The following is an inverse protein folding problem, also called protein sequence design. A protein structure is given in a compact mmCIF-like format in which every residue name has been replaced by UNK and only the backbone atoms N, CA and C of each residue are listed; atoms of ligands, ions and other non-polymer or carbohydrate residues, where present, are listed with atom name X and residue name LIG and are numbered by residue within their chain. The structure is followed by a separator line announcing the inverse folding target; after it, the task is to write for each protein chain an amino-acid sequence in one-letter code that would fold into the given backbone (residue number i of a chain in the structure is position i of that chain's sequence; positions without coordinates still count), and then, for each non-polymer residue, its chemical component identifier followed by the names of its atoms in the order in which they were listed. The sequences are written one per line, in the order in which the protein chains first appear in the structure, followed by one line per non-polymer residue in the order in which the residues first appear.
data_IF_093771308349
#
_entry.id   IF_093771308349
#
_cell.length_a   1.000
_cell.length_b   1.000
_cell.length_c   1.000
_cell.angle_alpha   90.00
_cell.angle_beta   90.00
_cell.angle_gamma   90.00
#
_symmetry.space_group_name_H-M   'P 1'
#
loop_
_entity.id
_entity.type
_entity.pdbx_description
1 polymer ?
#
# COMPACT_ATOMS: atom_id res chain seq x y z
N UNK A 1 -43.90 36.80 -34.40
CA UNK A 1 -43.41 35.67 -33.62
C UNK A 1 -43.52 35.34 -32.52
N UNK A 2 -44.01 34.13 -33.03
CA UNK A 2 -44.55 33.20 -31.80
C UNK A 2 -44.36 31.73 -32.29
N UNK A 3 -43.00 31.40 -31.63
CA UNK A 3 -42.07 30.27 -31.59
C UNK A 3 -41.70 29.75 -30.02
N UNK A 4 -41.64 30.41 -29.32
CA UNK A 4 -40.98 30.25 -28.04
C UNK A 4 -41.41 29.35 -27.04
N UNK A 5 -42.37 28.76 -26.70
CA UNK A 5 -42.46 28.17 -25.50
C UNK A 5 -42.50 26.62 -26.22
N UNK A 6 -43.36 26.31 -27.21
CA UNK A 6 -43.48 25.16 -27.72
C UNK A 6 -42.20 24.90 -28.37
N UNK A 7 -41.24 25.45 -28.90
CA UNK A 7 -40.28 25.12 -29.39
C UNK A 7 -39.25 24.72 -27.87
N UNK A 8 -39.03 25.31 -26.90
CA UNK A 8 -38.67 25.26 -25.69
C UNK A 8 -38.60 24.04 -25.30
N UNK A 9 -39.75 23.48 -24.94
CA UNK A 9 -40.22 22.15 -24.09
C UNK A 9 -39.56 21.22 -25.83
N UNK A 10 -40.11 21.12 -27.03
CA UNK A 10 -39.27 20.07 -27.90
C UNK A 10 -38.05 19.67 -27.45
N UNK A 11 -37.17 21.33 -27.33
CA UNK A 11 -35.43 20.99 -27.23
C UNK A 11 -35.58 20.43 -25.70
N UNK A 12 -36.30 20.91 -24.92
CA UNK A 12 -35.92 20.11 -23.88
C UNK A 12 -35.62 18.89 -23.55
N UNK A 13 -37.11 18.34 -24.14
CA UNK A 13 -37.13 16.44 -24.86
C UNK A 13 -36.00 16.27 -25.21
N UNK A 14 -35.08 16.96 -26.37
CA UNK A 14 -34.34 15.86 -26.82
C UNK A 14 -33.26 16.25 -26.26
N UNK A 15 -33.31 17.32 -25.25
CA UNK A 15 -31.78 17.77 -24.01
C UNK A 15 -32.15 16.07 -23.27
N UNK A 16 -33.45 15.92 -22.82
CA UNK A 16 -33.48 14.59 -22.16
C UNK A 16 -33.11 13.79 -22.32
N UNK A 17 -33.40 13.63 -24.10
CA UNK A 17 -32.93 12.22 -24.53
C UNK A 17 -31.70 11.97 -24.78
N UNK A 18 -30.88 13.07 -25.18
CA UNK A 18 -29.48 13.18 -24.87
C UNK A 18 -29.09 12.90 -24.10
N UNK A 19 -29.03 12.91 -22.62
CA UNK A 19 -28.98 13.29 -21.41
C UNK A 19 -28.86 11.32 -21.19
N UNK A 20 -30.24 11.02 -21.31
CA UNK A 20 -30.28 9.25 -21.02
C UNK A 20 -29.64 8.59 -21.68
N UNK A 21 -29.36 9.27 -23.58
CA UNK A 21 -28.31 8.55 -23.94
C UNK A 21 -26.96 8.32 -23.64
N UNK A 22 -26.16 9.22 -23.00
CA UNK A 22 -25.06 10.02 -22.08
C UNK A 22 -25.19 8.61 -21.08
N UNK A 23 -26.00 9.30 -20.08
CA UNK A 23 -26.45 8.04 -18.71
C UNK A 23 -26.14 6.45 -19.60
N UNK A 24 -26.72 6.21 -20.17
CA UNK A 24 -26.78 4.97 -20.51
C UNK A 24 -25.65 4.39 -21.28
N UNK A 25 -24.88 5.14 -22.28
CA UNK A 25 -23.65 4.69 -22.35
C UNK A 25 -22.31 4.89 -21.39
N UNK A 26 -22.40 6.04 -19.95
CA UNK A 26 -21.57 5.42 -18.78
C UNK A 26 -21.95 4.03 -18.37
N UNK A 27 -23.15 4.01 -18.24
CA UNK A 27 -23.71 2.98 -17.44
C UNK A 27 -23.24 1.60 -18.40
N UNK A 28 -23.11 1.11 -19.48
CA UNK A 28 -22.96 0.49 -20.61
C UNK A 28 -20.96 -0.02 -20.41
N UNK A 29 -19.98 1.47 -20.26
CA UNK A 29 -18.55 1.56 -20.49
C UNK A 29 -18.74 1.08 -18.57
N UNK A 30 -19.12 1.58 -17.47
CA UNK A 30 -19.15 1.19 -16.29
C UNK A 30 -19.42 -0.72 -15.83
N UNK A 31 -19.97 -1.09 -16.31
CA UNK A 31 -20.51 -2.41 -16.93
C UNK A 31 -19.98 -3.14 -17.63
N UNK A 32 -19.25 -2.73 -18.67
CA UNK A 32 -17.92 -3.45 -19.11
C UNK A 32 -16.70 -3.26 -18.18
N UNK A 33 -16.54 -2.27 -17.59
CA UNK A 33 -15.37 -2.29 -16.77
C UNK A 33 -15.43 -3.21 -15.66
N UNK A 34 -16.53 -3.07 -14.54
CA UNK A 34 -16.69 -4.00 -13.94
C UNK A 34 -17.01 -5.64 -14.29
N UNK A 35 -17.10 -5.60 -15.69
CA UNK A 35 -17.40 -7.34 -16.17
C UNK A 35 -15.50 -7.52 -16.32
N UNK A 36 -15.30 -6.85 -17.04
CA UNK A 36 -13.75 -7.12 -17.10
C UNK A 36 -12.82 -7.03 -15.85
N UNK A 37 -12.83 -6.25 -15.02
CA UNK A 37 -12.08 -6.09 -13.40
C UNK A 37 -12.78 -7.65 -13.03
N UNK A 38 -14.53 -8.55 -12.88
CA UNK A 38 -14.44 -9.35 -12.57
C UNK A 38 -13.72 -10.68 -13.23
N UNK A 39 -13.86 -10.54 -14.62
CA UNK A 39 -13.24 -11.50 -15.63
C UNK A 39 -11.77 -11.63 -15.61
N UNK A 40 -10.67 -10.54 -14.48
CA UNK A 40 -9.57 -10.88 -14.73
C UNK A 40 -9.28 -11.10 -13.45
N UNK A 41 -9.31 -12.08 -12.64
CA UNK A 41 -8.92 -12.86 -11.65
C UNK A 41 -7.29 -13.15 -11.72
N UNK A 42 -7.12 -11.73 -11.90
CA UNK A 42 -5.38 -12.09 -11.07
C UNK A 42 -4.54 -10.52 -11.02
N UNK A 43 -5.00 -9.59 -11.90
CA UNK A 43 -4.16 -8.63 -11.99
C UNK A 43 -3.42 -8.19 -10.47
N UNK A 44 -4.21 -7.95 -9.45
CA UNK A 44 -4.13 -7.51 -8.22
C UNK A 44 -3.48 -8.60 -7.17
N UNK A 45 -3.26 -10.02 -7.62
CA UNK A 45 -2.38 -11.51 -7.38
C UNK A 45 -0.88 -10.76 -7.59
N UNK A 46 -0.16 -10.27 -8.73
CA UNK A 46 1.15 -10.19 -9.41
C UNK A 46 1.64 -8.89 -9.20
N UNK A 47 0.66 -7.47 -9.16
CA UNK A 47 1.53 -6.03 -8.94
C UNK A 47 0.83 -5.93 -7.48
N UNK A 48 2.22 -5.74 -6.66
CA UNK A 48 2.22 -5.99 -5.40
C UNK A 48 1.69 -3.86 -5.29
N UNK A 49 0.67 -4.07 -4.99
CA UNK A 49 0.29 -2.63 -4.65
C UNK A 49 0.98 -1.47 -3.87
N UNK A 50 2.29 -1.26 -4.46
CA UNK A 50 3.34 -0.46 -4.11
C UNK A 50 3.60 0.53 -4.91
N UNK A 51 2.61 0.62 -5.67
CA UNK A 51 2.38 2.00 -6.96
C UNK A 51 2.62 3.17 -5.84
N UNK A 52 3.59 4.20 -6.00
CA UNK A 52 3.86 5.15 -4.74
C UNK A 52 2.54 6.35 -5.72
N UNK A 53 2.50 7.41 -4.41
CA UNK A 53 1.31 8.15 -4.93
C UNK A 53 1.40 9.14 -5.81
N UNK A 54 3.27 9.14 -6.11
CA UNK A 54 4.02 9.63 -6.54
C UNK A 54 4.10 9.41 -8.35
N UNK A 55 3.64 7.76 -8.23
CA UNK A 55 3.87 7.11 -9.53
C UNK A 55 2.56 7.34 -10.23
N UNK A 56 1.44 7.09 -9.22
CA UNK A 56 0.16 7.17 -9.96
C UNK A 56 0.21 8.68 -10.60
N UNK A 57 0.36 9.50 -9.79
CA UNK A 57 0.27 10.90 -10.46
C UNK A 57 1.07 10.99 -11.64
N UNK A 58 2.42 10.63 -11.89
CA UNK A 58 3.14 10.86 -12.94
C UNK A 58 2.10 9.81 -13.83
N UNK A 59 1.76 8.33 -13.76
CA UNK A 59 1.07 7.63 -14.94
C UNK A 59 0.42 8.42 -15.21
N UNK A 60 -0.99 9.78 -14.29
CA UNK A 60 -1.89 9.90 -14.78
C UNK A 60 -1.34 11.41 -15.31
N UNK A 61 -0.45 11.47 -15.40
CA UNK A 61 0.12 12.91 -15.62
C UNK A 61 1.02 12.53 -16.69
N UNK A 62 1.30 11.65 -17.36
CA UNK A 62 1.66 11.76 -18.58
C UNK A 62 0.87 12.33 -19.56
N UNK A 63 1.88 13.61 -20.41
CA UNK A 63 0.76 14.10 -21.80
C UNK A 63 0.66 15.39 -21.68
N UNK A 64 -0.09 16.28 -22.59
CA UNK A 64 -0.77 17.52 -22.43
C UNK A 64 -1.26 17.37 -21.40
N UNK A 65 -1.06 18.00 -20.38
CA UNK A 65 -2.01 18.19 -18.99
C UNK A 65 -2.38 19.77 -18.51
N UNK A 66 -3.25 19.76 -18.31
CA UNK A 66 -3.49 21.50 -17.83
C UNK A 66 -3.58 21.20 -16.54
N UNK A 67 -2.45 22.94 -16.10
CA UNK A 67 -2.62 22.88 -14.54
C UNK A 67 -3.67 22.69 -13.13
N UNK A 68 -4.55 22.64 -13.93
CA UNK A 68 -6.12 23.01 -13.20
C UNK A 68 -5.98 20.86 -13.29
N UNK A 69 -5.92 19.99 -13.79
CA UNK A 69 -5.82 18.59 -13.92
C UNK A 69 -5.44 17.96 -12.79
N UNK A 70 -3.61 18.50 -13.48
CA UNK A 70 -2.73 18.01 -12.25
C UNK A 70 -2.70 18.66 -10.80
N UNK A 71 -3.04 19.85 -10.70
CA UNK A 71 -4.00 19.76 -9.24
C UNK A 71 -5.11 19.40 -8.44
N UNK A 72 -5.99 19.02 -9.31
CA UNK A 72 -7.27 18.44 -8.96
C UNK A 72 -6.55 16.53 -8.43
N UNK A 73 -5.61 15.86 -9.54
CA UNK A 73 -5.14 14.71 -9.37
C UNK A 73 -4.60 15.02 -8.24
N UNK A 74 -3.57 15.92 -7.81
CA UNK A 74 -2.96 15.48 -6.51
C UNK A 74 -3.63 15.90 -5.43
N UNK A 75 -4.48 16.63 -5.48
CA UNK A 75 -5.71 16.45 -4.22
C UNK A 75 -6.54 15.33 -4.54
N UNK A 76 -7.20 15.30 -5.12
CA UNK A 76 -7.52 13.81 -5.05
C UNK A 76 -7.07 12.33 -4.55
N UNK A 77 -5.50 12.32 -4.88
CA UNK A 77 -4.72 11.48 -4.24
C UNK A 77 -4.38 11.44 -2.90
N UNK A 78 -4.10 12.57 -2.66
CA UNK A 78 -4.23 13.17 -1.08
C UNK A 78 -5.44 12.38 -0.13
N UNK A 79 -6.33 12.76 -0.64
CA UNK A 79 -7.71 12.58 0.02
C UNK A 79 -8.04 11.25 0.08
N UNK A 80 -7.76 10.72 -0.84
CA UNK A 80 -8.21 8.90 -1.41
C UNK A 80 -6.98 8.60 0.05
N UNK A 81 -5.53 8.65 0.58
CA UNK A 81 -5.01 8.77 1.23
C UNK A 81 -5.40 9.06 2.96
N UNK A 82 -6.17 9.82 2.98
CA UNK A 82 -6.41 10.61 4.53
C UNK A 82 -7.76 9.96 4.15
N UNK A 83 -8.88 9.36 3.35
CA UNK A 83 -9.76 8.23 3.66
C UNK A 83 -9.80 6.90 3.55
N UNK A 84 -8.25 6.25 3.43
CA UNK A 84 -8.00 4.93 3.39
C UNK A 84 -7.55 5.16 5.01
N UNK A 85 -6.59 5.58 5.32
CA UNK A 85 -6.37 6.16 7.00
C UNK A 85 -7.07 6.21 8.08
N UNK A 86 -7.99 7.14 7.37
CA UNK A 86 -9.96 6.59 8.29
C UNK A 86 -10.26 5.51 8.59
N UNK A 87 -10.62 4.90 7.04
CA UNK A 87 -11.31 3.07 7.31
C UNK A 87 -10.63 2.25 7.64
N UNK A 88 -9.43 2.38 8.20
CA UNK A 88 -8.40 1.95 8.84
C UNK A 88 -8.66 1.92 10.11
N UNK A 89 -8.75 3.06 10.46
CA UNK A 89 -8.75 3.20 11.98
C UNK A 89 -10.44 2.79 12.50
N UNK A 90 -11.63 3.05 11.52
CA UNK A 90 -12.44 2.62 11.89
C UNK A 90 -12.61 1.28 11.85
N UNK A 91 -12.39 0.59 11.11
CA UNK A 91 -12.74 -0.93 11.28
C UNK A 91 -11.59 -1.54 12.16
N UNK A 92 -10.80 -1.38 12.74
CA UNK A 92 -9.73 -1.68 14.00
C UNK A 92 -10.88 -1.74 15.13
N UNK A 93 -11.52 -0.43 15.72
CA UNK A 93 -12.50 -0.28 16.81
C UNK A 93 -13.64 -0.86 16.34
N UNK A 94 -14.44 -1.36 15.03
CA UNK A 94 -15.39 -2.09 15.21
C UNK A 94 -15.13 -3.71 15.42
N UNK A 95 -14.17 -4.05 14.80
CA UNK A 95 -13.38 -5.48 14.96
C UNK A 95 -13.21 -5.71 16.68
N UNK A 96 -12.68 -5.02 17.01
CA UNK A 96 -12.45 -4.79 18.52
C UNK A 96 -13.66 -4.91 19.54
N UNK A 97 -14.64 -4.07 18.80
CA UNK A 97 -16.50 -3.93 19.64
C UNK A 97 -16.97 -5.23 19.33
N UNK A 98 -17.11 -6.06 18.32
CA UNK A 98 -17.63 -7.05 18.22
C UNK A 98 -16.93 -8.50 18.85
N UNK A 99 -15.61 -8.67 18.95
CA UNK A 99 -14.78 -9.84 19.74
C UNK A 99 -15.26 -9.63 21.49
N UNK A 100 -15.81 -8.46 22.36
CA UNK A 100 -16.11 -8.63 23.38
C UNK A 100 -17.68 -8.99 23.62
N UNK A 101 -18.47 -9.15 22.89
CA UNK A 101 -20.05 -9.51 22.65
C UNK A 101 -20.31 -11.17 22.66
N UNK A 102 -19.05 -11.56 22.20
CA UNK A 102 -19.66 -13.09 21.59
C UNK A 102 -19.25 -14.20 22.76
N UNK A 103 -18.75 -13.58 23.76
CA UNK A 103 -17.94 -14.49 25.27
C UNK A 103 -19.17 -14.35 26.27
N UNK A 104 -20.17 -14.35 26.04
CA UNK A 104 -20.72 -15.06 27.30
C UNK A 104 -21.85 -16.20 26.83
N UNK A 105 -22.52 -16.98 27.53
CA UNK A 105 -23.35 -18.60 27.28
C UNK A 105 -22.64 -19.40 26.06
N UNK A 106 -21.90 -20.67 26.75
CA UNK A 106 -22.22 -21.83 25.94
C UNK A 106 -22.30 -22.64 27.23
N UNK A 107 -23.80 -23.19 27.24
CA UNK A 107 -24.61 -23.91 28.15
C UNK A 107 -24.05 -25.45 28.27
N UNK A 108 -23.42 -25.95 29.41
CA UNK A 108 -22.97 -27.36 29.45
C UNK A 108 -24.03 -28.21 29.60
N UNK A 109 -24.20 -29.15 28.21
CA UNK A 109 -24.75 -30.02 27.84
C UNK A 109 -24.80 -31.17 29.09
N UNK A 110 -26.09 -31.96 29.75
CA UNK A 110 -26.48 -32.42 30.81
C UNK A 110 -26.47 -33.65 29.79
N UNK A 111 -25.24 -35.00 29.94
CA UNK A 111 -25.39 -36.35 29.28
C UNK A 111 -24.11 -37.02 30.49
N UNK A 112 -25.09 -37.50 31.74
CA UNK A 112 -25.53 -39.02 32.13
C UNK A 112 -24.87 -39.94 31.46
N UNK A 113 -24.82 -41.50 32.53
CA UNK A 113 -24.03 -42.22 32.46
C UNK A 113 -22.49 -42.31 32.68
N UNK A 114 -21.87 -43.21 33.99
CA UNK A 114 -21.96 -44.53 34.96
C UNK A 114 -21.11 -44.41 35.78
N UNK A 115 -21.42 -44.57 36.94
CA UNK A 115 -21.46 -45.57 37.58
C UNK A 115 -20.22 -45.76 38.89
N UNK A 116 -19.86 -45.51 40.33
CA UNK A 116 -18.84 -46.65 40.98
C UNK A 116 -17.51 -45.42 41.23
N UNK A 117 -17.60 -44.71 42.32
CA UNK A 117 -17.02 -45.08 43.34
C UNK A 117 -14.77 -44.59 43.59
N UNK A 118 -14.39 -43.75 44.30
CA UNK A 118 -13.63 -43.67 44.49
C UNK A 118 -13.23 -42.39 45.11
N UNK A 119 -12.78 -42.45 46.25
CA UNK A 119 -12.92 -40.92 47.36
C UNK A 119 -11.18 -41.02 47.21
N UNK A 120 -11.21 -39.63 48.18
CA UNK A 120 -10.14 -39.08 48.62
C UNK A 120 -8.91 -38.57 47.15
N UNK A 121 -7.82 -37.81 47.94
CA UNK A 121 -7.68 -36.62 49.09
C UNK A 121 -7.09 -35.55 48.47
N UNK A 122 -7.17 -34.82 49.30
CA UNK A 122 -6.94 -33.16 49.42
C UNK A 122 -5.53 -32.44 49.10
N UNK A 123 -5.53 -31.04 48.56
CA UNK A 123 -4.22 -30.50 48.46
C UNK A 123 -4.04 -29.29 47.86
N UNK A 124 -4.50 -28.50 48.31
CA UNK A 124 -4.26 -26.58 48.41
C UNK A 124 -3.56 -26.46 48.95
N UNK A 125 -2.30 -25.90 48.16
CA UNK A 125 -1.27 -24.65 48.24
C UNK A 125 -0.44 -23.80 47.26
N UNK A 126 -0.94 -22.96 47.67
CA UNK A 126 -0.23 -21.33 46.80
C UNK A 126 1.06 -21.89 46.62
N UNK A 127 1.92 -21.09 45.16
CA UNK A 127 3.23 -20.62 45.18
C UNK A 127 3.31 -19.18 44.39
N UNK A 128 3.52 -18.15 45.11
CA UNK A 128 4.08 -17.04 44.48
C UNK A 128 5.22 -16.45 44.60
N UNK A 129 5.83 -16.68 43.61
CA UNK A 129 7.30 -16.18 43.16
C UNK A 129 7.59 -14.99 42.05
N UNK A 130 7.86 -13.66 42.14
CA UNK A 130 7.74 -13.32 41.10
C UNK A 130 9.42 -12.72 40.16
N UNK A 131 9.15 -13.26 38.89
CA UNK A 131 10.25 -12.47 38.40
C UNK A 131 9.47 -11.38 36.79
N UNK A 132 10.01 -10.12 36.84
CA UNK A 132 9.41 -9.55 36.33
C UNK A 132 10.23 -9.65 34.94
N UNK A 133 9.42 -10.74 34.36
CA UNK A 133 9.20 -10.48 32.35
C UNK A 133 8.24 -10.33 31.72
N UNK A 134 7.75 -9.93 30.73
CA UNK A 134 6.50 -10.04 30.31
C UNK A 134 6.24 -11.60 29.77
N UNK A 135 4.57 -12.02 30.04
CA UNK A 135 4.59 -13.04 29.95
C UNK A 135 4.58 -13.47 28.16
N UNK A 136 5.29 -14.08 28.00
CA UNK A 136 5.65 -14.38 26.35
C UNK A 136 3.87 -15.28 26.51
N UNK A 137 2.93 -15.19 25.98
CA UNK A 137 1.79 -16.05 26.24
C UNK A 137 2.43 -17.15 24.84
N UNK A 138 2.71 -18.25 25.50
CA UNK A 138 2.98 -19.41 24.81
C UNK A 138 1.86 -19.97 24.02
N UNK A 139 1.70 -19.55 22.80
CA UNK A 139 0.29 -20.05 21.84
C UNK A 139 0.91 -21.81 22.43
N UNK A 140 -0.27 -22.37 22.95
CA UNK A 140 -0.15 -23.74 23.23
C UNK A 140 -0.28 -24.73 21.50
N UNK A 141 0.83 -24.80 20.82
CA UNK A 141 0.50 -25.11 19.71
C UNK A 141 0.78 -26.72 19.86
N UNK A 142 0.04 -27.91 20.76
CA UNK A 142 0.32 -29.27 20.66
C UNK A 142 0.29 -30.14 19.46
N UNK A 143 1.15 -29.50 18.37
CA UNK A 143 1.82 -30.30 17.43
C UNK A 143 3.46 -30.00 17.61
N UNK A 144 4.26 -30.91 17.05
CA UNK A 144 5.84 -31.67 17.10
C UNK A 144 6.46 -29.97 16.34
N UNK A 145 7.51 -29.15 17.27
CA UNK A 145 7.68 -27.85 16.50
C UNK A 145 9.02 -28.15 15.32
N UNK A 146 9.32 -28.95 15.03
CA UNK A 146 9.78 -29.57 13.84
C UNK A 146 8.70 -29.29 12.29
N UNK A 147 7.32 -29.94 12.31
CA UNK A 147 6.59 -29.46 11.20
C UNK A 147 6.96 -28.24 11.03
N UNK A 148 7.10 -27.99 9.99
CA UNK A 148 7.30 -26.97 9.24
C UNK A 148 5.36 -26.49 8.88
N UNK A 149 5.50 -24.69 9.16
CA UNK A 149 4.26 -24.29 9.80
C UNK A 149 4.25 -23.17 8.49
N UNK A 150 5.04 -22.83 7.92
CA UNK A 150 5.52 -22.13 6.55
C UNK A 150 4.14 -21.71 5.58
N UNK A 151 3.05 -22.99 5.62
CA UNK A 151 1.84 -22.82 4.65
C UNK A 151 0.74 -22.51 5.31
N UNK A 152 0.55 -22.37 6.68
CA UNK A 152 -0.37 -21.42 7.61
C UNK A 152 -0.37 -20.43 7.24
N UNK A 153 -1.57 -19.45 7.30
CA UNK A 153 -1.37 -17.95 7.49
C UNK A 153 -0.91 -17.23 9.09
N UNK A 154 0.60 -17.03 9.56
CA UNK A 154 0.61 -16.57 10.31
C UNK A 154 1.42 -15.22 10.69
N UNK A 155 0.20 -14.86 11.53
CA UNK A 155 0.26 -13.27 11.22
C UNK A 155 1.50 -12.56 11.81
N UNK A 156 1.86 -13.09 12.49
CA UNK A 156 3.83 -12.85 13.49
C UNK A 156 4.13 -13.01 12.29
N UNK A 157 5.02 -14.08 11.53
CA UNK A 157 5.37 -14.28 10.42
C UNK A 157 5.52 -13.04 9.33
N UNK A 158 4.18 -12.52 9.08
CA UNK A 158 3.81 -11.60 8.20
C UNK A 158 4.40 -10.34 8.63
N UNK A 159 4.16 -9.91 10.46
CA UNK A 159 4.70 -8.61 10.42
C UNK A 159 6.46 -8.82 10.58
N UNK A 160 6.72 -9.60 10.94
CA UNK A 160 7.78 -10.12 10.94
C UNK A 160 8.61 -9.74 9.12
N UNK A 161 8.21 -10.46 7.91
CA UNK A 161 8.34 -10.04 6.63
C UNK A 161 8.31 -8.90 6.02
N UNK A 162 7.40 -8.04 7.20
CA UNK A 162 7.06 -6.65 6.87
C UNK A 162 7.93 -5.73 7.59
N UNK A 163 8.50 -6.08 8.64
CA UNK A 163 9.79 -5.46 9.23
C UNK A 163 11.18 -5.30 8.80
N UNK A 164 11.11 -6.64 8.46
CA UNK A 164 12.57 -6.82 7.78
C UNK A 164 12.43 -6.15 6.26
N UNK A 165 11.56 -6.25 5.52
CA UNK A 165 11.13 -5.48 4.32
C UNK A 165 11.40 -3.77 4.72
N UNK A 166 10.69 -3.12 5.90
CA UNK A 166 10.75 -2.04 6.14
C UNK A 166 12.38 -1.53 6.53
N UNK A 167 13.01 -2.83 6.92
CA UNK A 167 14.13 -2.47 7.71
C UNK A 167 15.53 -2.19 6.43
N UNK A 168 14.90 -3.10 5.40
CA UNK A 168 15.95 -3.17 3.70
C UNK A 168 15.75 -2.08 2.95
N UNK A 169 14.25 -1.47 3.25
CA UNK A 169 14.16 -0.17 2.58
C UNK A 169 14.88 0.93 3.13
N UNK A 170 15.01 1.15 4.14
CA UNK A 170 15.45 2.36 5.38
C UNK A 170 17.06 2.07 4.77
N UNK A 171 17.85 0.74 5.06
CA UNK A 171 19.40 0.56 4.65
C UNK A 171 19.41 0.94 3.22
N UNK A 172 18.59 0.37 2.41
CA UNK A 172 18.86 0.79 0.97
C UNK A 172 18.94 2.21 0.73
N UNK A 173 18.02 2.90 1.29
CA UNK A 173 17.91 4.40 1.59
C UNK A 173 19.13 4.96 1.98
N UNK A 174 19.34 4.38 3.23
CA UNK A 174 20.96 5.07 3.54
C UNK A 174 22.13 5.08 3.00
N UNK A 175 21.78 3.86 2.43
CA UNK A 175 23.37 3.34 1.47
C UNK A 175 23.31 4.13 0.30
N UNK A 176 22.04 4.40 -0.57
CA UNK A 176 21.88 5.46 -1.38
C UNK A 176 22.29 6.93 -0.61
N UNK A 177 22.10 7.21 0.30
CA UNK A 177 22.37 9.02 0.85
C UNK A 177 24.03 8.75 1.36
N UNK A 178 24.32 7.75 1.79
CA UNK A 178 25.76 7.61 1.89
C UNK A 178 26.90 7.70 0.75
N UNK A 179 26.34 7.05 -0.34
CA UNK A 179 26.98 6.57 -1.91
C UNK A 179 26.56 8.22 -2.41
N UNK A 180 25.91 9.19 -2.03
CA UNK A 180 25.49 10.32 -2.54
C UNK A 180 26.28 11.07 -1.95
N UNK A 181 26.69 11.44 -0.97
CA UNK A 181 27.87 12.09 0.27
C UNK A 181 28.86 11.77 0.18
N UNK A 182 29.21 10.22 -0.35
CA UNK A 182 30.49 10.16 -0.89
C UNK A 182 30.78 11.26 -1.85
N UNK A 183 32.48 12.17 -1.10
CA UNK A 183 33.19 13.05 -2.01
C UNK A 183 33.68 12.44 -2.89
N UNK A 184 33.85 12.70 -4.26
CA UNK A 184 34.92 11.98 -5.51
C UNK A 184 35.86 13.21 -5.82
N UNK A 185 36.99 12.76 -6.09
CA UNK A 185 38.01 13.80 -6.33
C UNK A 185 37.80 13.75 -8.21
N UNK A 186 38.19 14.57 -8.72
CA UNK A 186 37.64 14.85 -10.28
C UNK A 186 38.79 15.19 -10.93
N UNK A 187 40.00 14.45 -11.35
CA UNK A 187 41.22 15.24 -11.76
C UNK A 187 40.59 15.61 -13.17
N UNK A 188 40.31 16.94 -13.62
CA UNK A 188 40.19 17.00 -14.70
C UNK A 188 41.39 17.83 -15.47
N UNK A 189 41.49 18.03 -16.85
CA UNK A 189 42.69 18.66 -17.44
C UNK A 189 41.91 19.37 -18.86
N UNK A 190 42.30 20.47 -19.37
CA UNK A 190 41.77 21.36 -20.25
C UNK A 190 42.55 21.06 -21.16
N UNK A 191 42.61 20.90 -22.46
CA UNK A 191 42.89 20.87 -23.59
C UNK A 191 43.86 21.96 -24.35
N UNK A 192 44.50 23.01 -23.67
CA UNK A 192 44.95 24.58 -23.77
C UNK A 192 45.98 24.73 -24.18
N UNK A 193 46.96 23.78 -24.36
CA UNK A 193 48.36 23.42 -24.88
C UNK A 193 49.67 23.32 -23.23
N UNK A 194 48.86 23.51 -22.10
CA UNK A 194 49.71 24.00 -20.98
C UNK A 194 49.20 22.66 -20.21
N UNK A 195 49.99 21.51 -19.90
CA UNK A 195 49.68 20.33 -19.31
C UNK A 195 49.16 20.07 -17.00
N UNK A 196 48.56 21.09 -17.22
CA UNK A 196 48.23 21.24 -16.03
C UNK A 196 47.01 20.90 -15.56
N UNK A 197 46.57 20.47 -14.51
CA UNK A 197 45.98 18.91 -14.32
C UNK A 197 45.28 19.53 -12.55
N UNK A 198 44.19 20.02 -12.96
CA UNK A 198 43.03 20.21 -11.66
C UNK A 198 42.47 19.28 -11.23
N UNK A 199 42.15 19.32 -9.86
CA UNK A 199 41.93 18.61 -9.08
C UNK A 199 40.51 19.41 -8.59
N UNK A 200 38.89 18.99 -8.45
CA UNK A 200 37.81 19.19 -8.06
C UNK A 200 37.27 18.20 -7.34
N UNK A 201 37.06 18.48 -5.90
CA UNK A 201 36.01 17.43 -4.54
C UNK A 201 34.63 17.98 -5.44
N UNK A 202 33.92 16.51 -5.91
CA UNK A 202 32.42 16.84 -6.06
C UNK A 202 32.23 15.42 -5.28
N UNK A 203 31.06 16.48 -4.71
CA UNK A 203 29.70 14.76 -3.84
C UNK A 203 29.17 14.17 -4.60
N UNK A 204 29.27 12.82 -4.88
CA UNK A 204 28.51 12.09 -6.04
C UNK A 204 27.10 12.19 -6.28
N UNK A 205 26.20 12.86 -5.65
CA UNK A 205 25.19 13.30 -5.91
C UNK A 205 24.70 14.54 -6.91
N UNK A 206 26.08 15.07 -6.69
CA UNK A 206 25.78 16.33 -7.97
C UNK A 206 26.46 15.56 -9.69
N UNK A 207 27.58 14.73 -9.91
CA UNK A 207 27.81 13.85 -10.98
C UNK A 207 26.63 13.06 -11.94
N UNK A 208 25.49 12.62 -10.69
CA UNK A 208 24.48 12.23 -11.41
C UNK A 208 23.26 12.71 -12.38
N UNK A 209 23.34 14.58 -11.68
CA UNK A 209 22.89 15.15 -12.81
C UNK A 209 23.30 15.30 -14.02
N UNK A 210 24.57 15.94 -13.83
CA UNK A 210 25.86 16.05 -14.95
C UNK A 210 25.33 14.86 -16.22
N UNK A 211 25.29 13.56 -16.03
CA UNK A 211 25.28 12.50 -16.86
C UNK A 211 23.87 13.12 -17.75
N UNK A 212 22.69 13.34 -17.05
CA UNK A 212 20.87 13.22 -18.25
C UNK A 212 21.36 14.70 -18.13
N UNK A 213 22.31 15.53 -18.27
CA UNK A 213 21.90 17.01 -18.59
C UNK A 213 22.95 17.07 -20.10
N UNK A 214 23.83 16.54 -19.85
CA UNK A 214 24.92 16.45 -21.33
C UNK A 214 24.40 15.11 -22.60
N UNK A 215 23.75 14.07 -21.83
CA UNK A 215 23.30 12.65 -22.99
C UNK A 215 22.19 13.15 -24.43
N UNK A 216 21.70 14.24 -24.06
CA UNK A 216 20.76 14.91 -25.58
C UNK A 216 21.23 15.71 -26.53
N UNK A 217 22.90 15.83 -26.87
CA UNK A 217 23.37 16.39 -27.45
C UNK A 217 24.10 16.20 -28.67
N UNK A 218 24.39 14.38 -28.86
CA UNK A 218 25.17 14.08 -30.08
C UNK A 218 24.85 12.80 -30.74
N UNK A 219 23.22 13.16 -31.39
CA UNK A 219 23.09 12.53 -32.80
C UNK A 219 22.20 13.31 -33.69
N UNK A 220 23.24 15.00 -34.31
CA UNK A 220 22.83 15.34 -35.42
C UNK A 220 23.84 16.30 -36.20
N UNK A 221 24.61 15.21 -37.28
CA UNK A 221 25.04 15.98 -38.29
C UNK A 221 25.40 14.97 -39.33
N UNK A 222 24.95 14.06 -40.02
CA UNK A 222 25.32 15.10 -41.90
C UNK A 222 26.52 14.78 -41.99
#
# INVERSE_FOLDING_TARGET
MAGSQSEARRQAALVNQRKEMMEEFDRQKDAMLKETEKSLPGTNRFVGRNDSMEETLKKSTIGLVKLEDFQNKRKELEEAKAREAAQTNELKDEKVKQKKRKKITKSKLSFAMDDEEGEEDSGNKKGKDGSEEPPVKRNKVNKNPAVDTSFLPDREREEQERRTREELRQEWLRKQEELKHEEIEVVYSYWDGSGHRKSVTVSCNTLTHWHSAHAGRHYATA
#
